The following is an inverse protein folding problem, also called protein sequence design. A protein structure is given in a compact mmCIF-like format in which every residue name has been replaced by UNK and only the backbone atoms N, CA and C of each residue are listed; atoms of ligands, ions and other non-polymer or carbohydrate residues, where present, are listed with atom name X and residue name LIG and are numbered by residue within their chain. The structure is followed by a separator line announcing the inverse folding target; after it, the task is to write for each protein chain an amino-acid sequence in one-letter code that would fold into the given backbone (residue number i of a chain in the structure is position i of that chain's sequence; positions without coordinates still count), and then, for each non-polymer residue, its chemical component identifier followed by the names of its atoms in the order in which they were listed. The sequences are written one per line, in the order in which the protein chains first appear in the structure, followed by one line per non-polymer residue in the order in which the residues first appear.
data_IF_903584976534
#
_entry.id   IF_903584976534
#
_cell.length_a   1.000
_cell.length_b   1.000
_cell.length_c   1.000
_cell.angle_alpha   90.00
_cell.angle_beta   90.00
_cell.angle_gamma   90.00
#
_symmetry.space_group_name_H-M   'P 1'
#
loop_
_entity.id
_entity.type
_entity.pdbx_description
1 polymer ?
#
# COMPACT_ATOMS: atom_id res chain seq x y z
N UNK A 1 -4.22 -15.60 -3.25
CA UNK A 1 -2.90 -16.07 -2.18
C UNK A 1 -2.56 -17.81 -2.49
N UNK A 2 -3.63 -18.51 -3.10
CA UNK A 2 -3.09 -19.82 -2.93
C UNK A 2 -2.18 -20.15 -3.91
N UNK A 3 -2.11 -19.48 -5.48
CA UNK A 3 -1.03 -19.84 -6.34
C UNK A 3 -0.09 -19.40 -5.83
N UNK A 4 0.21 -18.01 -5.80
CA UNK A 4 1.17 -17.35 -5.13
C UNK A 4 2.13 -18.06 -4.02
N UNK A 5 1.37 -18.66 -2.86
CA UNK A 5 1.84 -19.30 -1.49
C UNK A 5 2.29 -20.50 -1.99
N UNK A 6 2.12 -21.18 -3.00
CA UNK A 6 2.34 -22.86 -3.48
C UNK A 6 2.98 -22.73 -3.92
N UNK A 7 3.48 -21.59 -4.98
CA UNK A 7 4.95 -21.83 -6.00
C UNK A 7 5.40 -20.48 -5.91
N UNK A 8 6.83 -20.68 -5.60
CA UNK A 8 7.63 -19.71 -5.74
C UNK A 8 8.33 -19.61 -6.74
N UNK A 9 7.96 -19.67 -8.23
CA UNK A 9 8.19 -19.85 -9.37
C UNK A 9 6.98 -18.97 -10.22
N UNK A 10 5.77 -18.98 -9.38
CA UNK A 10 4.50 -18.55 -9.99
C UNK A 10 5.19 -17.36 -10.08
N UNK A 11 4.56 -16.45 -11.55
CA UNK A 11 4.16 -14.80 -11.86
C UNK A 11 3.24 -14.30 -10.92
N UNK A 12 2.52 -14.88 -9.84
CA UNK A 12 1.80 -14.54 -8.90
C UNK A 12 2.70 -14.22 -7.31
N UNK A 13 3.82 -14.75 -7.45
CA UNK A 13 4.44 -14.88 -6.06
C UNK A 13 4.53 -13.20 -6.34
N UNK A 14 5.31 -12.61 -7.46
CA UNK A 14 5.67 -10.81 -7.03
C UNK A 14 4.20 -9.76 -6.43
N UNK A 15 3.22 -10.86 -6.58
CA UNK A 15 2.46 -9.91 -5.98
C UNK A 15 2.21 -9.32 -4.35
N UNK A 16 2.82 -10.22 -3.86
CA UNK A 16 2.83 -9.79 -2.43
C UNK A 16 4.54 -9.73 -1.83
N UNK A 17 4.94 -9.30 -1.18
CA UNK A 17 6.05 -8.69 -0.72
C UNK A 17 6.25 -9.88 0.38
N UNK A 18 7.24 -10.91 -0.38
CA UNK A 18 7.85 -12.16 0.58
C UNK A 18 9.19 -11.95 1.04
N UNK A 19 9.98 -12.53 2.11
CA UNK A 19 10.96 -12.90 2.54
C UNK A 19 11.47 -13.71 3.24
N UNK A 20 12.91 -14.10 3.15
CA UNK A 20 13.76 -15.38 3.99
C UNK A 20 13.27 -15.10 5.30
N UNK A 21 14.08 -16.18 5.84
CA UNK A 21 14.03 -16.30 7.40
C UNK A 21 13.86 -17.43 7.65
N UNK A 22 13.70 -17.18 9.10
CA UNK A 22 13.44 -19.11 10.12
C UNK A 22 12.52 -18.86 10.62
N UNK A 23 11.78 -20.00 10.93
CA UNK A 23 10.63 -20.13 11.73
C UNK A 23 10.95 -19.27 13.07
N UNK A 24 9.95 -18.43 13.62
CA UNK A 24 10.55 -17.90 14.70
C UNK A 24 11.07 -16.87 14.60
N UNK A 25 12.12 -16.41 13.58
CA UNK A 25 13.12 -15.43 12.98
C UNK A 25 12.09 -14.74 12.31
N UNK A 26 11.81 -13.50 12.56
CA UNK A 26 11.04 -12.84 11.19
C UNK A 26 11.61 -11.62 10.50
N UNK A 27 11.61 -11.59 9.69
CA UNK A 27 12.77 -10.56 8.80
C UNK A 27 12.90 -9.40 9.35
N UNK A 28 12.21 -9.07 10.38
CA UNK A 28 12.55 -7.80 10.99
C UNK A 28 11.69 -7.41 12.16
N UNK A 29 11.57 -6.42 12.68
CA UNK A 29 11.03 -6.55 14.51
C UNK A 29 9.53 -5.34 13.89
N UNK A 30 9.13 -5.50 12.63
CA UNK A 30 7.75 -4.66 12.36
C UNK A 30 6.62 -5.09 12.96
N UNK A 31 5.50 -4.34 13.83
CA UNK A 31 4.32 -4.82 14.74
C UNK A 31 3.38 -4.46 12.88
N UNK A 32 2.77 -5.90 13.25
CA UNK A 32 0.68 -5.70 12.30
C UNK A 32 0.17 -4.55 13.50
N UNK A 33 -0.77 -3.87 12.85
CA UNK A 33 -1.82 -2.95 13.53
C UNK A 33 -2.61 -3.79 14.21
N UNK A 34 -3.01 -5.08 13.97
CA UNK A 34 -3.76 -5.66 14.77
C UNK A 34 -3.07 -6.25 16.19
N UNK A 35 -1.50 -6.39 16.23
CA UNK A 35 -1.16 -7.01 17.04
C UNK A 35 -0.21 -7.87 16.78
N UNK A 36 0.99 -8.56 17.25
CA UNK A 36 1.81 -9.82 16.65
C UNK A 36 2.59 -9.22 15.98
N UNK A 37 3.31 -9.74 15.64
CA UNK A 37 4.65 -9.59 14.36
C UNK A 37 3.46 -8.83 12.97
N UNK A 38 4.33 -8.33 12.24
CA UNK A 38 4.03 -7.95 10.33
C UNK A 38 4.72 -8.74 9.69
N UNK A 39 4.84 -9.69 9.98
CA UNK A 39 5.16 -10.98 9.35
C UNK A 39 4.66 -12.30 9.91
N UNK A 40 3.90 -12.99 8.52
CA UNK A 40 3.29 -14.23 8.94
C UNK A 40 4.26 -15.50 8.24
N UNK A 41 4.90 -16.75 9.03
CA UNK A 41 5.34 -17.87 8.37
C UNK A 41 4.50 -18.48 7.73
N UNK A 42 4.95 -18.78 6.37
CA UNK A 42 4.14 -19.57 5.62
C UNK A 42 5.40 -21.00 5.75
N UNK A 43 4.80 -22.18 5.77
CA UNK A 43 5.80 -22.91 6.26
C UNK A 43 6.24 -23.96 4.82
N UNK A 44 4.86 -23.75 4.06
CA UNK A 44 5.31 -25.15 2.68
C UNK A 44 5.81 -24.26 1.81
N UNK A 45 5.92 -22.67 2.09
CA UNK A 45 7.15 -21.72 1.16
C UNK A 45 8.11 -21.83 2.00
N UNK A 46 8.63 -21.83 3.16
CA UNK A 46 9.59 -21.29 4.24
C UNK A 46 10.01 -20.61 3.53
N UNK A 47 8.88 -19.29 3.89
CA UNK A 47 9.18 -17.93 3.75
C UNK A 47 8.11 -17.06 4.26
N UNK A 48 8.46 -15.88 5.23
CA UNK A 48 7.44 -14.83 5.42
C UNK A 48 6.94 -14.08 4.05
N UNK A 49 5.60 -14.22 4.40
CA UNK A 49 4.97 -12.99 3.66
C UNK A 49 4.15 -11.77 4.92
N UNK A 50 4.48 -10.41 4.28
CA UNK A 50 4.14 -9.01 4.90
C UNK A 50 2.81 -9.28 5.43
N UNK A 51 2.03 -8.66 5.86
CA UNK A 51 0.95 -8.12 6.58
C UNK A 51 0.38 -7.54 7.45
N UNK A 52 0.85 -6.18 6.80
CA UNK A 52 0.24 -4.83 7.91
C UNK A 52 -0.87 -4.77 9.14
N UNK A 53 -2.12 -5.75 8.94
CA UNK A 53 -3.30 -5.85 9.32
C UNK A 53 -3.55 -7.21 9.67
N UNK A 54 -4.88 -8.12 9.32
CA UNK A 54 -5.02 -9.44 9.77
C UNK A 54 -4.44 -10.30 8.80
N UNK A 55 -3.59 -10.92 9.45
CA UNK A 55 -2.78 -11.98 8.83
C UNK A 55 -3.79 -12.86 7.39
N UNK A 56 -4.63 -12.65 7.37
CA UNK A 56 -5.27 -12.98 5.82
C UNK A 56 -5.42 -11.70 4.96
N UNK A 57 -4.84 -10.80 5.28
CA UNK A 57 -4.46 -9.68 3.72
C UNK A 57 -3.51 -9.37 3.95
N UNK A 58 -2.84 -9.95 3.14
CA UNK A 58 -1.15 -10.04 3.02
C UNK A 58 -1.16 -8.86 1.81
N UNK A 59 0.01 -8.28 2.04
CA UNK A 59 0.52 -6.79 1.70
C UNK A 59 0.64 -7.18 0.11
N UNK A 60 0.02 -6.19 -0.61
CA UNK A 60 0.62 -6.04 -2.25
C UNK A 60 1.81 -5.44 -2.44
N UNK A 61 2.47 -6.08 -3.28
CA UNK A 61 3.49 -5.33 -4.02
C UNK A 61 3.76 -4.33 -4.93
N UNK A 62 3.77 -2.77 -4.36
CA UNK A 62 3.71 -2.21 -5.46
C UNK A 62 4.72 -1.30 -6.15
N UNK A 63 5.63 -2.14 -5.79
CA UNK A 63 7.13 -2.10 -6.30
C UNK A 63 6.73 -3.05 -8.04
N UNK A 64 6.29 -4.07 -7.77
CA UNK A 64 6.06 -4.71 -8.69
C UNK A 64 5.08 -4.46 -9.63
N UNK A 65 5.32 -4.00 -10.85
CA UNK A 65 4.37 -2.73 -11.96
C UNK A 65 3.11 -3.97 -12.46
N UNK A 66 3.43 -5.02 -12.74
CA UNK A 66 1.76 -5.73 -13.08
C UNK A 66 0.96 -5.68 -11.97
N UNK A 67 1.40 -5.17 -10.58
CA UNK A 67 0.15 -5.19 -9.28
C UNK A 67 -0.41 -3.50 -9.90
N UNK A 68 0.51 -2.40 -10.14
CA UNK A 68 -0.31 -1.76 -10.24
C UNK A 68 -1.33 -1.54 -11.49
N UNK A 69 -0.51 -2.29 -12.57
CA UNK A 69 -1.56 -2.82 -14.04
C UNK A 69 -2.76 -2.98 -13.69
N UNK A 70 -2.77 -4.30 -12.73
CA UNK A 70 -3.89 -5.14 -12.30
C UNK A 70 -4.97 -3.80 -11.35
N UNK A 71 -4.54 -3.13 -10.89
CA UNK A 71 -5.20 -1.90 -10.10
C UNK A 71 -5.71 -1.27 -10.66
N UNK A 72 -4.84 -1.08 -11.58
CA UNK A 72 -5.48 0.15 -13.00
C UNK A 72 -6.83 -0.44 -13.38
N UNK A 73 -6.60 -1.50 -14.11
CA UNK A 73 -7.56 -2.39 -14.55
C UNK A 73 -9.26 -2.60 -13.68
N UNK A 74 -8.78 -2.70 -12.20
CA UNK A 74 -10.17 -2.81 -11.23
C UNK A 74 -10.52 -1.68 -11.23
N UNK A 75 -9.90 -0.75 -10.89
CA UNK A 75 -10.01 0.71 -10.82
C UNK A 75 -11.13 1.62 -12.10
N UNK A 76 -10.83 1.07 -13.47
CA UNK A 76 -11.03 1.37 -14.43
C UNK A 76 -12.13 0.58 -14.54
N UNK A 77 -12.44 -0.78 -14.54
CA UNK A 77 -13.86 -1.76 -14.52
C UNK A 77 -14.92 -0.89 -13.69
N UNK A 78 -14.39 -0.03 -12.89
CA UNK A 78 -15.96 0.29 -11.76
C UNK A 78 -16.13 1.85 -12.61
N UNK A 79 -15.28 2.46 -12.45
CA UNK A 79 -15.61 3.73 -13.46
C UNK A 79 -16.35 3.96 -14.40
N UNK A 80 -15.71 3.14 -15.40
CA UNK A 80 -16.77 2.17 -16.62
C UNK A 80 -18.51 1.42 -16.48
N UNK A 81 -18.66 1.61 -15.47
CA UNK A 81 -19.97 1.19 -14.70
C UNK A 81 -20.87 1.62 -14.22
N UNK A 82 -19.62 3.23 -14.34
CA UNK A 82 -20.38 4.75 -13.73
C UNK A 82 -19.99 5.12 -12.15
N UNK A 83 -19.81 4.57 -11.56
CA UNK A 83 -18.92 5.02 -10.32
C UNK A 83 -18.09 6.31 -10.28
N UNK A 84 -18.93 7.56 -9.35
CA UNK A 84 -18.37 8.80 -9.69
C UNK A 84 -16.74 8.91 -9.12
N UNK A 85 -16.57 8.27 -8.04
CA UNK A 85 -15.18 8.57 -7.51
C UNK A 85 -15.17 7.25 -6.31
N UNK A 86 -13.88 7.21 -5.73
CA UNK A 86 -13.08 5.99 -5.17
C UNK A 86 -12.71 6.53 -4.19
N UNK A 87 -12.82 5.72 -2.58
CA UNK A 87 -12.61 5.82 -1.80
C UNK A 87 -11.23 5.00 -1.39
N UNK A 88 -9.74 5.87 -1.00
CA UNK A 88 -8.50 4.79 -1.49
C UNK A 88 -8.11 4.90 0.28
N UNK A 89 -8.48 3.44 0.62
CA UNK A 89 -8.39 3.20 2.13
C UNK A 89 -6.72 2.98 2.62
N UNK A 90 -6.46 3.57 3.65
CA UNK A 90 -4.41 3.27 3.86
C UNK A 90 -3.81 3.33 2.52
N UNK A 91 -3.90 3.83 2.00
CA UNK A 91 -3.63 3.92 0.82
C UNK A 91 -2.07 4.73 0.78
N UNK A 92 -1.84 5.41 2.23
CA UNK A 92 -0.44 5.93 2.26
C UNK A 92 0.54 4.81 3.27
N UNK A 93 0.38 3.77 2.89
CA UNK A 93 0.88 2.66 3.26
C UNK A 93 1.54 1.83 2.08
N UNK A 94 1.04 2.24 0.87
CA UNK A 94 1.54 1.14 -0.23
C UNK A 94 2.81 1.28 -0.83
N UNK A 95 3.76 2.30 -0.62
CA UNK A 95 4.75 2.51 -0.32
C UNK A 95 5.72 2.21 0.64
N UNK A 96 6.90 0.69 1.24
CA UNK A 96 7.78 0.06 2.05
C UNK A 96 8.94 1.01 1.26
N UNK A 97 9.82 1.09 2.28
CA UNK A 97 11.44 0.77 2.20
C UNK A 97 11.98 -0.72 1.84
N UNK A 98 12.56 -0.67 0.78
CA UNK A 98 12.91 -2.12 0.43
C UNK A 98 13.90 -2.52 1.06
N UNK A 99 14.77 -2.32 2.05
CA UNK A 99 15.72 -2.57 2.52
C UNK A 99 14.78 -3.11 3.82
N UNK A 100 13.84 -3.38 4.18
CA UNK A 100 12.87 -3.68 5.38
C UNK A 100 14.13 -3.36 6.40
N UNK A 101 14.46 -2.51 7.54
CA UNK A 101 15.63 -2.48 7.99
C UNK A 101 14.70 -2.51 9.47
N UNK A 102 15.03 -2.99 10.56
CA UNK A 102 14.34 -3.21 11.81
C UNK A 102 14.38 -1.68 12.46
N UNK A 103 13.46 -1.32 13.09
CA UNK A 103 12.88 -0.26 14.04
C UNK A 103 13.22 0.06 15.11
N UNK A 104 14.51 0.58 15.10
CA UNK A 104 14.70 0.61 16.96
C UNK A 104 14.26 1.68 18.00
N UNK A 105 13.27 2.49 17.30
CA UNK A 105 12.74 3.99 17.96
C UNK A 105 11.01 3.57 17.38
N UNK A 106 10.48 2.35 17.27
CA UNK A 106 9.26 2.27 16.95
C UNK A 106 8.58 0.48 16.86
N UNK A 107 7.68 0.63 15.80
CA UNK A 107 6.76 -0.40 15.55
C UNK A 107 7.01 -0.68 13.89
N UNK A 108 8.27 0.01 13.09
CA UNK A 108 7.76 0.24 11.84
C UNK A 108 7.51 0.76 10.61
N UNK A 109 6.23 1.55 11.48
CA UNK A 109 5.58 2.56 10.77
C UNK A 109 5.97 3.53 9.70
N UNK A 110 7.44 4.35 9.99
CA UNK A 110 8.28 5.33 9.44
C UNK A 110 8.81 4.84 8.12
N UNK A 111 9.03 3.45 8.06
CA UNK A 111 9.43 2.70 6.56
C UNK A 111 8.16 2.45 5.62
N UNK A 112 7.16 2.75 6.17
CA UNK A 112 5.91 2.02 5.15
C UNK A 112 5.10 3.60 4.74
N UNK A 113 4.61 4.05 6.47
CA UNK A 113 3.91 5.00 6.43
C UNK A 113 4.11 6.45 5.48
N UNK A 114 3.48 6.80 4.31
CA UNK A 114 3.99 8.23 3.57
C UNK A 114 5.52 7.62 2.63
N UNK A 115 5.64 6.31 2.93
CA UNK A 115 6.86 5.55 1.95
C UNK A 115 7.43 6.48 0.67
N UNK A 116 8.68 6.15 0.47
CA UNK A 116 9.97 7.07 -0.54
C UNK A 116 9.16 6.94 -1.99
N UNK A 117 8.02 6.02 -2.54
CA UNK A 117 7.66 6.25 -3.73
C UNK A 117 6.08 6.44 -3.97
N UNK A 118 5.40 6.81 -3.00
CA UNK A 118 4.27 7.21 -2.56
C UNK A 118 3.23 8.06 -3.33
N UNK A 119 4.30 9.26 -3.33
CA UNK A 119 3.49 10.31 -4.74
C UNK A 119 3.30 9.77 -5.99
N UNK A 120 4.90 9.07 -6.26
CA UNK A 120 4.65 8.56 -7.72
C UNK A 120 3.85 7.63 -7.93
N UNK A 121 3.71 6.63 -7.01
CA UNK A 121 2.37 5.88 -7.66
C UNK A 121 0.98 6.12 -7.39
N UNK A 122 0.98 7.49 -6.67
CA UNK A 122 -0.61 8.11 -6.49
C UNK A 122 -0.72 8.84 -7.69
N UNK A 123 0.57 9.59 -8.21
CA UNK A 123 0.30 10.73 -9.66
C UNK A 123 0.51 9.46 -11.23
N UNK A 124 1.03 8.42 -10.99
CA UNK A 124 1.02 7.13 -11.72
C UNK A 124 -0.92 7.01 -11.58
N UNK A 125 -1.29 6.60 -10.85
CA UNK A 125 -3.03 6.14 -10.47
C UNK A 125 -3.73 7.23 -11.58
N UNK A 126 -2.92 8.48 -10.89
CA UNK A 126 -4.26 9.70 -11.77
C UNK A 126 -3.66 10.27 -12.43
N UNK A 127 -2.88 9.57 -13.45
CA UNK A 127 -2.44 10.06 -14.54
C UNK A 127 -3.42 9.34 -15.75
N UNK A 128 -3.28 8.07 -14.95
CA UNK A 128 -3.40 7.07 -15.59
C UNK A 128 -4.90 6.48 -15.70
N UNK A 129 -5.59 6.67 -14.66
CA UNK A 129 -7.30 6.45 -14.57
C UNK A 129 -7.69 7.16 -13.89
N UNK A 130 -7.49 8.01 -12.82
CA UNK A 130 -8.49 8.95 -12.29
C UNK A 130 -8.90 10.30 -12.88
N UNK A 131 -8.06 11.24 -13.31
CA UNK A 131 -8.22 12.44 -14.13
C UNK A 131 -8.60 11.54 -15.39
N UNK A 132 -8.48 10.64 -16.37
CA UNK A 132 -9.05 10.86 -17.48
C UNK A 132 -10.51 9.80 -17.31
N UNK A 133 -11.07 9.95 -16.49
CA UNK A 133 -11.97 9.08 -16.26
C UNK A 133 -13.01 9.65 -14.82
N UNK A 134 -12.55 10.85 -14.82
CA UNK A 134 -13.69 12.36 -13.90
C UNK A 134 -13.31 11.77 -12.61
N UNK A 135 -12.86 10.63 -12.21
CA UNK A 135 -13.06 10.18 -10.67
C UNK A 135 -12.58 11.35 -9.53
N UNK A 136 -13.41 11.14 -8.60
CA UNK A 136 -13.54 11.98 -7.44
C UNK A 136 -12.80 11.12 -6.36
N UNK A 137 -11.43 11.23 -5.95
CA UNK A 137 -11.02 10.55 -5.16
C UNK A 137 -10.56 11.18 -3.66
N UNK A 138 -10.77 10.42 -2.24
CA UNK A 138 -10.44 10.79 -0.68
C UNK A 138 -9.77 9.12 -0.76
N UNK A 139 -8.53 9.83 0.44
CA UNK A 139 -7.68 8.95 0.67
C UNK A 139 -7.84 8.85 2.04
N UNK A 140 -7.97 7.91 3.04
CA UNK A 140 -7.64 7.52 4.18
C UNK A 140 -6.51 7.55 4.60
N UNK A 141 -5.64 8.16 5.27
CA UNK A 141 -4.61 7.66 6.16
C UNK A 141 -3.89 7.24 7.36
N UNK A 142 -3.44 6.76 7.39
CA UNK A 142 -2.65 6.47 8.88
C UNK A 142 -1.69 7.69 9.28
N UNK A 143 -2.19 7.95 10.69
CA UNK A 143 -1.54 9.35 10.64
C UNK A 143 -0.21 9.09 11.65
N UNK A 144 1.12 9.22 10.68
CA UNK A 144 2.34 8.63 11.34
C UNK A 144 2.67 10.12 12.66
N UNK A 145 2.52 11.24 12.53
CA UNK A 145 2.22 12.53 12.86
C UNK A 145 1.39 13.60 12.77
N UNK A 146 0.87 14.55 13.64
CA UNK A 146 0.25 14.94 13.78
C UNK A 146 0.69 16.55 13.16
N UNK A 147 -0.01 17.25 11.26
CA UNK A 147 0.68 18.07 11.14
C UNK A 147 0.84 17.48 8.99
N UNK A 148 0.89 16.18 9.03
CA UNK A 148 1.42 15.87 7.83
C UNK A 148 -0.13 16.05 6.42
N UNK A 149 -1.04 16.57 7.12
CA UNK A 149 -2.17 16.28 6.61
C UNK A 149 -1.91 18.01 4.96
N UNK A 150 -1.19 18.63 4.90
CA UNK A 150 -0.72 19.72 3.84
C UNK A 150 -0.08 19.55 2.81
N UNK A 151 0.41 18.29 3.04
CA UNK A 151 1.49 17.86 2.07
C UNK A 151 0.68 17.09 1.17
N UNK A 152 -0.39 15.85 1.46
CA UNK A 152 -0.87 15.36 0.63
C UNK A 152 -2.23 15.57 0.46
N UNK A 153 -2.82 16.70 0.44
CA UNK A 153 -3.85 16.87 -0.11
C UNK A 153 -3.77 18.22 -1.32
N UNK A 154 -2.79 18.68 -1.32
CA UNK A 154 -2.17 19.57 -2.70
C UNK A 154 -2.18 20.79 -2.44
N UNK A 155 -2.05 22.17 -1.74
CA UNK A 155 -1.67 23.25 -1.95
C UNK A 155 -2.90 23.68 -3.33
N UNK A 156 -4.00 23.48 -3.26
CA UNK A 156 -4.87 25.08 -4.37
C UNK A 156 -5.82 25.57 -3.69
N UNK A 157 -5.40 26.94 -3.64
CA UNK A 157 -6.10 28.49 -4.09
C UNK A 157 -7.74 28.58 -2.65
N UNK A 158 -6.99 29.29 -2.03
CA UNK A 158 -7.92 30.29 -1.81
C UNK A 158 -8.26 30.97 -2.84
N UNK A 159 -9.80 30.99 -3.27
CA UNK A 159 -10.05 31.90 -4.19
C UNK A 159 -11.77 32.61 -3.49
N UNK A 160 -11.63 33.59 -3.48
CA UNK A 160 -12.48 34.19 -2.43
C UNK A 160 -14.26 33.70 -2.75
N UNK A 161 -14.79 33.67 -1.68
CA UNK A 161 -16.57 33.80 -1.51
C UNK A 161 -16.72 35.25 -0.75
N UNK A 162 -16.67 35.97 -1.25
CA UNK A 162 -17.24 37.48 -1.55
C UNK A 162 -17.71 37.79 -3.11
N UNK A 163 -18.55 37.66 -2.92
CA UNK A 163 -19.78 38.14 -4.20
C UNK A 163 -20.66 37.15 -4.76
N UNK A 164 -21.46 37.38 -3.71
CA UNK A 164 -23.22 37.67 -3.85
C UNK A 164 -23.80 37.13 -2.41
#
# INVERSE_FOLDING_TARGET
MVPAAQDRHSPLRQFYIWRDGAEGTPPNNWRSKFGGSAWQWHADSGQYYLHLFATEQADLNWEHPPVREELKKICQFWADKGVDGLRLDVINLVSKQQEFPDDAHGDGRRFYTDGPRIHEFLQEMSREVFRPRGLMTVGRNVVHQPGALPAICGQRRRRAVNDL
#
